data_IF_050200229951
#
_entry.id   IF_050200229951
#
_cell.length_a   1.000
_cell.length_b   1.000
_cell.length_c   1.000
_cell.angle_alpha   90.00
_cell.angle_beta   90.00
_cell.angle_gamma   90.00
#
_symmetry.space_group_name_H-M   'P 1'
#
loop_
_entity.id
_entity.type
_entity.pdbx_description
1 polymer ?
#
# COMPACT_ATOMS: atom_id res chain seq x y z
N UNK A 1 9.71 8.21 19.21
CA UNK A 1 9.18 7.16 19.04
C UNK A 1 9.88 6.36 17.98
N UNK A 2 10.57 5.12 17.98
CA UNK A 2 10.82 4.29 16.69
C UNK A 2 9.27 3.83 16.24
N UNK A 3 9.15 3.78 14.89
CA UNK A 3 8.03 2.74 14.74
C UNK A 3 8.26 0.85 14.56
N UNK A 4 9.49 1.12 14.99
CA UNK A 4 10.42 -0.18 14.81
C UNK A 4 9.67 -1.42 16.45
N UNK A 5 9.24 -0.85 17.47
CA UNK A 5 8.87 -1.85 18.34
C UNK A 5 7.79 -1.98 18.74
N UNK A 6 6.42 -2.03 17.73
CA UNK A 6 5.05 -2.18 17.93
C UNK A 6 5.22 -3.69 17.02
N UNK A 7 4.50 -5.17 17.71
CA UNK A 7 4.87 -6.39 17.12
C UNK A 7 4.07 -6.02 16.27
N UNK A 8 4.09 -5.95 14.96
CA UNK A 8 3.34 -6.09 13.80
C UNK A 8 3.47 -7.56 13.60
N UNK A 9 2.05 -7.95 13.51
CA UNK A 9 1.82 -9.61 12.62
C UNK A 9 2.25 -10.05 11.27
N UNK A 10 3.71 -9.92 11.09
CA UNK A 10 3.79 -10.23 9.52
C UNK A 10 3.54 -11.19 9.11
N UNK A 11 2.37 -11.29 8.12
CA UNK A 11 1.63 -12.52 7.72
C UNK A 11 1.79 -13.07 6.29
N UNK A 12 2.70 -11.94 5.63
CA UNK A 12 2.76 -12.62 4.24
C UNK A 12 4.31 -12.78 4.13
N UNK A 13 4.60 -13.82 3.49
CA UNK A 13 6.34 -14.03 2.99
C UNK A 13 7.22 -12.78 2.37
N UNK A 14 8.05 -12.32 2.86
CA UNK A 14 8.41 -11.46 2.68
C UNK A 14 10.07 -11.57 1.92
N UNK A 15 10.77 -10.46 1.12
CA UNK A 15 12.17 -10.28 0.53
C UNK A 15 12.48 -9.03 0.83
N UNK A 16 13.61 -9.05 1.15
CA UNK A 16 14.56 -7.78 1.20
C UNK A 16 14.69 -7.11 0.20
N UNK A 17 14.27 -5.95 0.11
CA UNK A 17 14.16 -4.82 -0.80
C UNK A 17 15.59 -3.82 -0.19
N UNK A 18 16.56 -2.96 -0.78
CA UNK A 18 17.07 -1.82 -0.35
C UNK A 18 16.40 -0.93 -0.73
N UNK A 19 15.49 0.19 -0.08
CA UNK A 19 15.20 1.19 -0.14
C UNK A 19 16.07 2.00 -0.70
N UNK A 20 16.01 3.31 -1.65
CA UNK A 20 17.22 4.18 -1.90
C UNK A 20 17.71 5.17 -0.73
N UNK A 21 16.54 5.60 0.23
CA UNK A 21 16.64 6.42 1.27
C UNK A 21 16.98 5.75 2.46
N UNK A 22 16.21 4.59 2.74
CA UNK A 22 16.35 4.28 4.17
C UNK A 22 17.37 2.69 4.29
N UNK A 23 18.04 2.18 3.45
CA UNK A 23 18.33 0.96 3.36
C UNK A 23 17.26 -0.47 3.35
N UNK A 24 18.05 -1.52 4.10
CA UNK A 24 16.98 -2.67 3.75
C UNK A 24 15.83 -2.62 4.52
N UNK A 25 15.11 -3.34 3.81
CA UNK A 25 13.73 -3.02 4.05
C UNK A 25 12.90 -4.49 3.84
N UNK A 26 11.74 -5.16 4.58
CA UNK A 26 11.14 -6.26 4.00
C UNK A 26 9.91 -5.73 3.42
N UNK A 27 9.34 -6.42 2.08
CA UNK A 27 8.39 -5.82 1.38
C UNK A 27 7.91 -7.73 1.20
N UNK A 28 6.00 -7.54 1.34
CA UNK A 28 5.76 -8.42 0.68
C UNK A 28 6.05 -9.26 -0.52
N UNK A 29 6.32 -10.31 -1.25
CA UNK A 29 6.90 -11.13 -2.24
C UNK A 29 5.75 -10.42 -3.46
N UNK A 30 4.61 -10.43 -3.00
CA UNK A 30 3.97 -10.14 -4.10
C UNK A 30 3.93 -8.62 -4.91
N UNK A 31 4.54 -7.60 -3.87
CA UNK A 31 4.63 -6.33 -3.73
C UNK A 31 6.11 -5.92 -4.62
N UNK A 32 6.99 -6.77 -4.22
CA UNK A 32 8.46 -6.47 -4.77
C UNK A 32 8.13 -5.85 -6.09
N UNK A 33 8.15 -6.53 -7.41
CA UNK A 33 7.90 -5.89 -8.46
C UNK A 33 7.48 -4.92 -8.93
N UNK A 34 5.99 -4.45 -7.85
CA UNK A 34 5.62 -2.79 -8.04
C UNK A 34 6.34 -1.92 -7.14
N UNK A 35 6.61 -2.23 -6.05
CA UNK A 35 7.68 -1.36 -5.65
C UNK A 35 8.66 -0.80 -6.32
N UNK A 36 9.69 -1.96 -6.78
CA UNK A 36 10.91 -1.87 -7.45
C UNK A 36 10.44 -0.75 -8.69
N UNK A 37 9.32 -1.32 -9.62
CA UNK A 37 8.45 -0.32 -10.32
C UNK A 37 8.47 1.19 -9.95
N UNK A 38 7.69 1.38 -8.93
CA UNK A 38 7.35 2.69 -8.37
C UNK A 38 8.61 3.35 -8.07
N UNK A 39 9.01 2.81 -7.78
CA UNK A 39 10.42 3.53 -7.28
C UNK A 39 11.62 3.99 -8.56
N UNK A 40 11.87 3.19 -9.63
CA UNK A 40 12.31 3.09 -10.73
C UNK A 40 11.84 4.47 -11.48
N UNK A 41 10.05 4.29 -11.67
CA UNK A 41 9.31 5.74 -11.97
C UNK A 41 9.49 6.48 -11.18
N UNK A 42 10.68 7.13 -10.28
CA UNK A 42 10.94 8.42 -9.40
C UNK A 42 10.37 8.54 -8.31
N UNK A 43 9.21 7.55 -7.65
CA UNK A 43 8.24 7.26 -7.04
C UNK A 43 8.66 7.02 -5.42
N UNK A 44 8.43 7.49 -4.49
CA UNK A 44 8.66 7.34 -2.80
C UNK A 44 7.58 5.83 -2.34
N UNK A 45 7.78 4.95 -1.75
CA UNK A 45 6.61 4.33 -0.87
C UNK A 45 7.06 4.22 0.86
N UNK A 46 6.34 4.57 1.75
CA UNK A 46 6.70 4.40 2.83
C UNK A 46 6.28 3.05 3.98
N UNK A 47 5.13 2.45 3.18
CA UNK A 47 4.78 1.21 3.57
C UNK A 47 3.79 0.71 2.23
N UNK A 48 3.49 -0.82 2.43
CA UNK A 48 2.64 -1.13 1.92
C UNK A 48 2.12 -2.87 1.93
N UNK A 49 1.51 -3.52 1.36
CA UNK A 49 0.78 -4.54 1.77
C UNK A 49 0.33 -5.40 0.42
N UNK A 50 0.47 -6.74 0.46
CA UNK A 50 -0.37 -7.24 -0.64
C UNK A 50 -1.44 -7.75 -0.64
N UNK A 51 -1.99 -7.64 0.97
CA UNK A 51 -3.42 -7.95 1.27
C UNK A 51 -3.85 -6.99 2.55
N UNK A 52 -4.48 -6.17 2.35
CA UNK A 52 -4.60 -5.02 3.76
C UNK A 52 -5.77 -5.53 4.91
N UNK A 53 -6.69 -6.60 3.58
CA UNK A 53 -7.66 -7.25 4.58
C UNK A 53 -7.28 -8.48 5.40
N UNK A 54 -6.31 -9.12 4.62
CA UNK A 54 -5.74 -10.27 5.56
C UNK A 54 -5.00 -9.59 6.83
N UNK A 55 -4.04 -8.54 6.35
CA UNK A 55 -3.05 -7.95 7.25
C UNK A 55 -4.27 -7.02 8.78
N UNK A 56 -5.48 -6.43 8.58
CA UNK A 56 -6.42 -5.83 9.25
C UNK A 56 -7.32 -6.57 10.37
N UNK A 57 -7.41 -8.39 9.78
CA UNK A 57 -7.98 -9.56 10.70
C UNK A 57 -7.49 -10.03 11.35
N UNK A 58 -5.29 -10.01 11.60
CA UNK A 58 -4.70 -10.75 11.92
C UNK A 58 -4.03 -9.90 12.79
N UNK A 59 -4.36 -8.27 13.16
CA UNK A 59 -3.90 -7.49 13.92
C UNK A 59 -2.49 -7.15 13.26
N UNK A 60 -2.22 -6.70 11.90
CA UNK A 60 -1.40 -6.27 11.42
C UNK A 60 -1.07 -4.50 10.79
N UNK A 61 -2.16 -3.83 11.83
CA UNK A 61 -2.37 -2.59 11.79
C UNK A 61 -3.02 -2.00 12.72
N UNK A 62 -2.92 -0.89 12.76
CA UNK A 62 -3.28 0.11 13.80
C UNK A 62 -4.77 -0.23 14.37
N UNK A 63 -5.49 -0.53 13.27
CA UNK A 63 -7.06 -0.14 13.15
C UNK A 63 -7.40 -1.11 14.57
N UNK A 64 -8.24 -0.58 15.68
CA UNK A 64 -8.84 -1.01 16.48
C UNK A 64 -9.55 -2.57 16.04
N UNK A 65 -9.11 -3.42 17.71
CA UNK A 65 -9.66 -4.72 17.34
C UNK A 65 -10.69 -5.04 16.85
N UNK A 66 -12.00 -4.30 17.82
CA UNK A 66 -13.74 -4.30 17.37
C UNK A 66 -13.77 -3.89 16.08
N UNK A 67 -12.71 -3.04 15.71
CA UNK A 67 -13.32 -2.94 14.11
C UNK A 67 -12.74 -3.54 13.38
N UNK A 68 -11.82 -4.69 13.06
CA UNK A 68 -11.29 -6.12 12.37
C UNK A 68 -11.88 -6.68 11.49
N UNK A 69 -12.96 -7.52 12.26
CA UNK A 69 -14.39 -7.80 10.82
C UNK A 69 -14.48 -7.18 9.94
N UNK A 70 -15.00 -5.41 10.56
CA UNK A 70 -15.95 -4.98 9.29
C UNK A 70 -14.84 -4.75 8.16
N UNK A 71 -13.63 -4.18 8.66
CA UNK A 71 -12.63 -3.38 8.01
C UNK A 71 -11.78 -4.41 7.08
N UNK A 72 -11.26 -5.68 7.34
CA UNK A 72 -10.93 -6.62 7.30
C UNK A 72 -11.88 -7.02 5.38
N UNK A 73 -13.15 -7.28 6.31
CA UNK A 73 -13.80 -7.91 5.25
C UNK A 73 -13.88 -6.87 3.99
N UNK A 74 -14.34 -5.50 4.03
CA UNK A 74 -14.14 -4.68 3.13
C UNK A 74 -12.46 -4.47 2.15
N UNK A 75 -12.05 -4.83 3.29
CA UNK A 75 -10.22 -4.51 2.25
C UNK A 75 -9.56 -5.63 1.78
N UNK A 76 -10.37 -6.83 1.87
CA UNK A 76 -10.16 -8.70 1.50
C UNK A 76 -9.69 -8.59 0.32
N UNK A 77 -8.88 -8.91 -0.35
CA UNK A 77 -8.28 -9.12 -1.51
C UNK A 77 -7.56 -7.91 -2.30
N UNK A 78 -7.64 -6.81 -1.22
CA UNK A 78 -7.06 -5.52 -1.85
C UNK A 78 -5.12 -5.30 -1.59
N UNK A 79 -4.44 -4.92 -2.35
CA UNK A 79 -3.41 -4.59 -2.16
C UNK A 79 -3.61 -3.40 -1.30
N UNK A 80 -2.25 -2.57 -0.62
CA UNK A 80 -2.03 -1.03 -0.27
C UNK A 80 -0.66 -0.40 -0.51
N UNK A 81 -0.72 0.49 -1.01
CA UNK A 81 0.79 1.55 -1.09
C UNK A 81 0.59 2.77 -0.09
N UNK A 82 1.35 2.88 0.52
CA UNK A 82 1.49 4.48 1.23
C UNK A 82 2.78 5.32 0.35
N UNK A 83 2.34 6.36 -0.04
CA UNK A 83 3.53 7.19 -1.03
C UNK A 83 3.35 8.90 -0.17
N UNK A 84 4.36 9.71 -0.86
CA UNK A 84 4.19 10.77 -0.28
C UNK A 84 2.69 11.85 -0.95
N UNK A 85 1.80 12.25 -0.22
CA UNK A 85 0.64 12.56 -0.88
C UNK A 85 0.86 13.21 -2.31
N UNK A 86 1.68 13.94 -1.86
CA UNK A 86 1.96 15.08 -3.63
C UNK A 86 2.13 14.19 -4.97
N UNK A 87 2.72 12.73 -4.84
CA UNK A 87 2.75 11.68 -5.85
C UNK A 87 1.22 10.95 -6.24
N UNK A 88 0.70 10.56 -4.88
CA UNK A 88 -0.40 9.78 -5.36
C UNK A 88 -0.83 10.20 -6.40
N UNK A 89 -1.45 11.43 -7.22
CA UNK A 89 -2.10 11.81 -8.29
C UNK A 89 -1.31 11.26 -9.76
N UNK A 90 -0.04 11.07 -9.14
CA UNK A 90 0.52 10.84 -10.73
C UNK A 90 0.77 9.76 -10.94
N UNK A 91 0.57 8.55 -9.90
CA UNK A 91 0.57 7.48 -10.44
C UNK A 91 -0.98 6.47 -10.46
N UNK A 92 -1.97 7.61 -9.72
CA UNK A 92 -3.08 7.11 -10.08
C UNK A 92 -3.61 7.41 -11.52
N UNK A 93 -2.89 8.36 -12.03
CA UNK A 93 -3.10 8.52 -13.30
C UNK A 93 -2.50 7.98 -14.20
N UNK A 94 -1.24 7.05 -14.18
CA UNK A 94 -1.12 5.60 -14.88
C UNK A 94 -1.30 4.83 -14.91
N UNK A 95 -2.26 4.68 -13.69
CA UNK A 95 -3.28 3.53 -13.44
C UNK A 95 -4.33 3.55 -13.87
N UNK A 96 -4.72 4.52 -14.67
CA UNK A 96 -6.03 5.35 -14.60
C UNK A 96 -7.08 3.73 -15.64
N UNK A 97 -6.16 3.32 -16.47
CA UNK A 97 -6.66 2.83 -17.12
C UNK A 97 -7.18 1.35 -16.67
N UNK A 98 -6.50 0.64 -15.15
CA UNK A 98 -6.39 -0.40 -14.79
C UNK A 98 -7.89 0.20 -13.69
N UNK A 99 -7.97 1.47 -12.93
CA UNK A 99 -8.72 1.57 -12.31
C UNK A 99 -10.49 2.03 -12.81
N UNK A 100 -10.38 2.31 -14.44
CA UNK A 100 -11.34 2.37 -14.98
C UNK A 100 -11.92 1.03 -15.45
N UNK A 101 -11.42 -0.23 -15.67
CA UNK A 101 -12.03 -1.63 -15.58
C UNK A 101 -12.32 -2.35 -14.61
N UNK A 102 -11.89 -1.68 -13.21
CA UNK A 102 -12.55 -2.52 -11.38
C UNK A 102 -12.90 -0.93 -11.17
N UNK A 103 -14.00 -0.22 -11.58
CA UNK A 103 -14.78 1.20 -11.35
C UNK A 103 -14.96 0.47 -10.15
N UNK A 104 -14.60 2.04 -9.26
CA UNK A 104 -15.03 1.75 -7.73
C UNK A 104 -14.33 0.78 -6.51
N UNK A 105 -13.38 0.15 -7.34
CA UNK A 105 -12.54 -0.48 -6.57
C UNK A 105 -11.25 -0.39 -6.20
N UNK A 106 -10.87 0.44 -6.79
CA UNK A 106 -9.45 1.38 -6.52
C UNK A 106 -9.96 2.46 -5.73
N UNK A 107 -9.15 2.69 -4.66
CA UNK A 107 -9.47 3.92 -3.55
C UNK A 107 -7.86 4.25 -3.47
N UNK A 108 -7.91 6.02 -3.89
CA UNK A 108 -7.04 6.45 -3.27
C UNK A 108 -7.25 7.96 -2.41
N UNK A 109 -7.10 7.85 -0.94
CA UNK A 109 -7.37 8.97 -0.08
C UNK A 109 -6.02 9.76 0.59
N UNK A 110 -6.06 10.82 0.95
CA UNK A 110 -5.62 11.71 2.06
C UNK A 110 -5.95 12.01 2.74
N UNK A 111 -5.96 10.97 4.06
CA UNK A 111 -6.32 10.94 5.35
C UNK A 111 -6.02 12.60 6.10
N UNK A 112 -6.93 13.54 6.77
CA UNK A 112 -6.94 14.47 7.25
C UNK A 112 -6.57 14.20 9.07
N UNK A 113 -5.62 14.83 9.37
CA UNK A 113 -5.31 14.73 10.79
C UNK A 113 -4.92 16.37 11.32
N UNK A 114 -5.20 16.34 12.55
CA UNK A 114 -5.04 17.99 13.10
C UNK A 114 -5.60 18.91 12.34
N UNK A 115 -7.02 18.65 11.41
CA UNK A 115 -7.18 19.75 10.81
C UNK A 115 -6.15 20.05 9.33
N UNK A 116 -5.51 19.30 8.53
CA UNK A 116 -4.71 19.24 8.06
C UNK A 116 -4.68 17.87 7.02
N UNK A 117 -4.44 17.95 5.94
CA UNK A 117 -4.22 17.01 4.82
C UNK A 117 -2.64 16.05 5.49
N UNK A 118 -2.97 15.10 5.35
CA UNK A 118 -1.64 14.21 5.95
C UNK A 118 -0.30 14.03 4.78
N UNK A 119 0.77 14.51 4.61
CA UNK A 119 1.85 14.17 4.57
C UNK A 119 1.74 12.96 3.47
N UNK A 120 1.25 12.26 3.42
CA UNK A 120 0.80 10.78 2.61
C UNK A 120 -0.16 10.14 2.44
N UNK A 121 -0.45 10.05 1.44
CA UNK A 121 -1.79 9.40 0.50
C UNK A 121 -1.47 7.78 0.93
N UNK A 122 -2.72 6.90 0.83
CA UNK A 122 -3.25 5.41 0.78
C UNK A 122 -3.73 5.50 -0.73
N UNK A 123 -3.08 4.65 -1.03
CA UNK A 123 -3.25 3.76 -2.09
C UNK A 123 -3.90 2.29 -2.63
N UNK A 124 -4.99 2.02 -2.31
CA UNK A 124 -5.64 0.48 -2.38
C UNK A 124 -5.86 0.45 -4.09
N UNK A 125 -5.62 -0.83 -4.46
CA UNK A 125 -5.90 -1.72 -5.64
C UNK A 125 -6.10 -2.79 -5.49
N UNK A 126 -6.88 -3.78 -6.34
CA UNK A 126 -7.33 -5.26 -6.31
C UNK A 126 -5.90 -6.10 -6.56
N UNK A 127 -5.91 -7.01 -5.56
CA UNK A 127 -4.50 -7.25 -5.37
C UNK A 127 -4.26 -8.44 -6.75
N UNK A 128 -4.92 -8.64 -7.38
CA UNK A 128 -4.72 -9.41 -8.55
C UNK A 128 -4.48 -8.42 -10.10
N UNK A 129 -4.33 -7.11 -9.52
CA UNK A 129 -4.41 -6.09 -10.81
C UNK A 129 -3.08 -5.42 -10.41
N UNK A 130 -1.75 -6.04 -9.04
CA UNK A 130 -0.86 -5.64 -8.75
C UNK A 130 0.46 -6.23 -10.05
N UNK A 131 0.33 -6.98 -11.05
CA UNK A 131 1.30 -7.45 -12.06
C UNK A 131 0.52 -6.26 -13.24
N UNK A 132 -0.20 -6.23 -13.33
CA UNK A 132 -1.11 -4.84 -14.74
C UNK A 132 -0.50 -3.90 -14.03
N UNK A 133 -0.35 -2.90 -12.79
CA UNK A 133 0.07 -2.01 -12.25
C UNK A 133 1.37 -1.72 -12.57
N UNK A 134 2.43 -2.86 -11.94
CA UNK A 134 3.86 -2.95 -12.44
C UNK A 134 3.89 -2.73 -13.73
N UNK A 135 3.15 -3.17 -14.65
CA UNK A 135 3.68 -3.07 -16.28
C UNK A 135 3.32 -1.73 -16.75
N UNK A 136 2.66 -1.08 -15.95
CA UNK A 136 1.89 0.21 -16.42
C UNK A 136 3.47 1.06 -15.85
N UNK A 137 4.09 1.39 -15.14
CA UNK A 137 5.17 1.90 -14.66
C UNK A 137 6.38 1.46 -15.65
N UNK A 138 6.99 0.38 -16.35
CA UNK A 138 7.70 0.27 -17.34
C UNK A 138 7.90 0.29 -18.31
#
# INVERSE_FOLDING_TARGET
MSLRDVGWSQQHPTKTLTDPDDGPIEVDVEMVPLIEAVWAAGHTTIMSCQDIGESILTGGTVIPEHLWERNGAYYLGMAWLKVPADQGPRLMTTWEPLARQRRGEWLAQVPIQGGRLCGYASIHLPREQITQATDLLT
#
